data_IF_902027145986
#
_entry.id   IF_902027145986
#
_cell.length_a   1.000
_cell.length_b   1.000
_cell.length_c   1.000
_cell.angle_alpha   90.00
_cell.angle_beta   90.00
_cell.angle_gamma   90.00
#
_symmetry.space_group_name_H-M   'P 1'
#
loop_
_entity.id
_entity.type
_entity.pdbx_description
1 polymer ?
#
# COMPACT_ATOMS: atom_id res chain seq x y z
N UNK A 1 6.37 -12.14 14.14
CA UNK A 1 7.17 -11.66 12.91
C UNK A 1 7.11 -10.67 11.61
N UNK A 2 6.91 -9.59 11.33
CA UNK A 2 6.74 -8.79 11.14
C UNK A 2 7.22 -9.05 9.27
N UNK A 3 5.62 -9.12 8.32
CA UNK A 3 6.61 -8.79 7.29
C UNK A 3 7.23 -8.31 6.53
N UNK A 4 8.60 -9.07 5.57
CA UNK A 4 9.03 -7.96 4.82
C UNK A 4 8.78 -6.87 3.97
N UNK A 5 9.34 -5.92 4.39
CA UNK A 5 8.78 -4.58 3.48
C UNK A 5 8.89 -4.67 2.10
N UNK A 6 7.44 -4.30 1.41
CA UNK A 6 7.54 -4.50 0.25
C UNK A 6 8.29 -3.78 -0.55
N UNK A 7 9.22 -4.37 -1.52
CA UNK A 7 10.34 -3.53 -2.11
C UNK A 7 9.95 -2.99 -3.74
N UNK A 8 10.21 -1.99 -4.14
CA UNK A 8 9.50 -1.44 -5.81
C UNK A 8 11.07 -1.06 -6.00
N UNK A 9 10.88 -1.34 -7.68
CA UNK A 9 12.02 -0.34 -8.45
C UNK A 9 11.02 1.20 -9.39
N UNK A 10 12.00 2.12 -9.25
CA UNK A 10 11.86 2.72 -10.28
C UNK A 10 12.79 3.01 -11.26
N UNK A 11 12.12 3.01 -12.45
CA UNK A 11 13.12 3.60 -13.51
C UNK A 11 12.81 4.86 -14.36
N UNK A 12 13.41 5.70 -14.33
CA UNK A 12 13.02 7.26 -14.68
C UNK A 12 14.46 7.80 -15.10
N UNK A 13 14.39 8.29 -16.20
CA UNK A 13 15.43 9.34 -16.49
C UNK A 13 15.06 11.12 -15.58
N UNK A 14 13.91 11.25 -15.85
CA UNK A 14 13.50 12.91 -15.40
C UNK A 14 13.98 12.88 -13.70
N UNK A 15 15.30 13.49 -13.32
CA UNK A 15 15.26 13.22 -11.89
C UNK A 15 14.26 14.29 -11.17
N UNK A 16 13.60 14.97 -11.51
CA UNK A 16 12.78 16.03 -10.91
C UNK A 16 10.88 14.59 -10.34
N UNK A 17 10.66 13.82 -11.52
CA UNK A 17 9.90 12.37 -11.42
C UNK A 17 9.96 11.82 -10.44
N UNK A 18 11.34 10.97 -10.74
CA UNK A 18 12.16 10.21 -9.99
C UNK A 18 12.02 10.21 -8.47
N UNK A 19 13.00 11.58 -7.81
CA UNK A 19 12.93 11.96 -6.95
C UNK A 19 11.34 12.36 -6.49
N UNK A 20 10.32 13.06 -7.00
CA UNK A 20 9.44 12.98 -6.46
C UNK A 20 8.34 11.48 -6.15
N UNK A 21 8.09 10.80 -7.00
CA UNK A 21 7.69 9.29 -7.26
C UNK A 21 8.42 8.41 -5.53
N UNK A 22 9.78 8.38 -5.90
CA UNK A 22 10.53 7.71 -4.90
C UNK A 22 10.23 8.44 -3.26
N UNK A 23 10.05 9.49 -3.28
CA UNK A 23 9.71 10.47 -1.79
C UNK A 23 8.48 9.89 -1.42
N UNK A 24 6.96 9.84 -2.19
CA UNK A 24 6.05 9.57 -2.17
C UNK A 24 6.16 8.12 -1.72
N UNK A 25 6.60 6.75 -2.16
CA UNK A 25 6.69 5.82 -2.31
C UNK A 25 7.40 5.06 -0.70
N UNK A 26 8.08 6.42 -0.63
CA UNK A 26 9.07 5.91 0.65
C UNK A 26 8.37 6.29 1.85
N UNK A 27 7.85 7.33 1.76
CA UNK A 27 6.39 7.90 2.78
C UNK A 27 5.27 6.77 3.15
N UNK A 28 5.34 6.34 2.15
CA UNK A 28 3.80 4.66 2.34
C UNK A 28 4.68 4.24 2.85
N UNK A 29 6.01 4.19 3.28
CA UNK A 29 6.81 3.01 4.11
C UNK A 29 7.38 1.47 2.90
N UNK A 30 7.33 2.07 2.08
CA UNK A 30 8.08 0.88 0.91
C UNK A 30 9.39 1.06 0.67
N UNK A 31 10.10 0.31 0.44
CA UNK A 31 11.67 0.06 0.12
C UNK A 31 11.66 -0.01 -1.17
N UNK A 32 12.55 1.60 -1.98
CA UNK A 32 12.37 1.69 -3.08
C UNK A 32 14.04 1.80 -3.42
N UNK A 33 14.20 1.38 -4.91
CA UNK A 33 16.03 1.23 -5.88
C UNK A 33 15.25 2.43 -6.68
N UNK A 34 16.36 3.44 -6.95
CA UNK A 34 15.66 3.85 -8.35
C UNK A 34 16.52 4.16 -9.49
N UNK A 35 16.60 4.24 -10.77
CA UNK A 35 17.45 4.02 -11.47
C UNK A 35 17.19 4.62 -12.96
N UNK A 36 18.27 5.86 -13.21
CA UNK A 36 18.32 6.78 -14.41
C UNK A 36 18.34 6.19 -15.67
N UNK A 37 18.44 4.89 -15.85
CA UNK A 37 18.74 4.19 -17.19
C UNK A 37 18.16 2.73 -17.13
N UNK A 38 18.09 2.45 -18.51
CA UNK A 38 17.51 1.56 -18.60
C UNK A 38 18.41 -0.20 -18.96
N UNK A 39 20.21 0.30 -18.73
CA UNK A 39 21.44 -0.73 -18.76
C UNK A 39 21.70 -1.06 -17.83
N UNK A 40 20.42 -0.50 -16.49
CA UNK A 40 20.89 -1.11 -15.12
C UNK A 40 20.19 -2.41 -14.87
N UNK A 41 19.96 -3.21 -16.37
CA UNK A 41 18.85 -4.76 -15.53
C UNK A 41 19.00 -5.21 -14.60
N UNK A 42 20.34 -5.99 -14.55
CA UNK A 42 21.38 -6.52 -13.50
C UNK A 42 21.11 -6.11 -12.03
N UNK A 43 21.43 -4.76 -11.75
CA UNK A 43 21.39 -3.91 -10.55
C UNK A 43 19.29 -3.82 -10.20
N UNK A 44 18.76 -3.40 -11.03
CA UNK A 44 17.47 -3.58 -11.14
C UNK A 44 16.72 -4.77 -10.26
N UNK A 45 17.37 -6.15 -10.96
CA UNK A 45 16.98 -7.45 -10.43
C UNK A 45 17.70 -8.17 -9.48
N UNK A 46 18.99 -7.44 -9.19
CA UNK A 46 19.50 -7.50 -7.66
C UNK A 46 18.59 -6.72 -6.73
N UNK A 47 18.12 -5.92 -6.62
CA UNK A 47 16.99 -5.06 -6.16
C UNK A 47 15.95 -6.08 -5.35
N UNK A 48 16.10 -7.32 -6.18
CA UNK A 48 15.18 -8.26 -6.01
C UNK A 48 13.47 -7.78 -6.20
N UNK A 49 13.16 -6.82 -6.46
CA UNK A 49 11.67 -6.02 -6.31
C UNK A 49 10.24 -7.14 -6.62
N UNK A 50 9.47 -6.06 -5.45
CA UNK A 50 8.02 -6.79 -5.54
C UNK A 50 6.99 -6.42 -6.80
N UNK A 51 7.54 -5.14 -7.23
CA UNK A 51 7.14 -4.09 -8.04
C UNK A 51 7.95 -3.29 -8.69
N UNK A 52 7.89 -2.79 -10.31
CA UNK A 52 8.67 -1.93 -10.82
C UNK A 52 7.53 -0.92 -11.66
N UNK A 53 8.11 0.30 -11.55
CA UNK A 53 7.60 1.43 -12.08
C UNK A 53 8.47 2.18 -13.09
N UNK A 54 8.09 1.93 -14.23
CA UNK A 54 9.41 1.88 -15.38
C UNK A 54 8.81 2.96 -16.44
N UNK A 55 9.41 3.97 -16.97
CA UNK A 55 9.20 5.47 -17.97
C UNK A 55 9.25 4.48 -18.61
N UNK A 56 8.06 4.81 -20.08
CA UNK A 56 8.19 4.03 -21.35
C UNK A 56 9.27 4.73 -22.45
N UNK A 57 10.02 5.85 -21.99
CA UNK A 57 10.26 6.79 -22.83
C UNK A 57 11.81 6.62 -21.91
N UNK A 58 12.78 5.89 -21.84
CA UNK A 58 14.14 5.92 -21.63
C UNK A 58 15.11 6.59 -22.40
N UNK A 59 16.18 6.93 -21.87
CA UNK A 59 17.47 6.96 -22.42
C UNK A 59 18.14 5.66 -23.17
N UNK A 60 18.80 5.90 -24.27
CA UNK A 60 18.92 4.43 -24.93
C UNK A 60 18.43 3.62 -25.16
N UNK A 61 16.84 3.16 -25.01
CA UNK A 61 16.22 2.16 -25.00
C UNK A 61 15.03 2.47 -24.83
N UNK A 62 13.97 1.20 -24.91
CA UNK A 62 12.39 1.36 -24.03
C UNK A 62 12.11 0.32 -23.60
N UNK A 63 11.50 1.06 -22.71
CA UNK A 63 10.99 0.64 -20.96
C UNK A 63 9.98 -0.75 -21.16
N UNK A 64 9.26 -0.78 -22.34
CA UNK A 64 8.62 -2.17 -22.48
C UNK A 64 9.85 -3.18 -22.92
N UNK A 65 10.96 -2.43 -23.64
CA UNK A 65 11.93 -4.02 -23.87
C UNK A 65 12.84 -4.22 -22.49
N UNK A 66 12.86 -3.14 -21.37
CA UNK A 66 13.27 -3.96 -20.32
C UNK A 66 11.97 -4.57 -19.62
N UNK A 67 11.12 -4.12 -19.38
CA UNK A 67 9.73 -4.96 -19.17
C UNK A 67 9.74 -6.36 -19.51
N UNK A 68 9.91 -6.46 -20.76
CA UNK A 68 9.62 -8.19 -21.34
C UNK A 68 11.35 -8.20 -20.48
N UNK A 69 11.96 -8.15 -20.59
CA UNK A 69 13.64 -8.71 -20.23
C UNK A 69 13.90 -8.64 -18.80
N UNK A 70 12.90 -7.66 -17.62
CA UNK A 70 12.99 -8.06 -16.34
C UNK A 70 11.56 -9.28 -16.10
N UNK A 71 10.88 -9.66 -17.11
CA UNK A 71 9.37 -10.36 -16.51
C UNK A 71 10.06 -11.92 -17.36
N UNK A 72 10.87 -11.99 -18.44
CA UNK A 72 11.76 -13.19 -18.80
C UNK A 72 12.56 -13.95 -17.71
N UNK A 73 13.17 -13.34 -16.68
CA UNK A 73 13.67 -13.51 -15.50
C UNK A 73 12.79 -13.98 -14.24
N UNK A 74 11.54 -12.91 -13.96
CA UNK A 74 10.84 -13.12 -12.68
C UNK A 74 9.54 -12.73 -12.91
N UNK A 75 8.29 -13.53 -12.79
CA UNK A 75 7.47 -13.17 -12.17
C UNK A 75 7.15 -11.32 -11.46
N UNK A 76 7.13 -10.47 -12.29
CA UNK A 76 7.05 -9.01 -11.79
C UNK A 76 6.21 -8.47 -12.59
N UNK A 77 5.16 -7.60 -11.36
CA UNK A 77 4.25 -7.00 -11.57
C UNK A 77 4.82 -5.49 -12.13
N UNK A 78 4.55 -4.99 -13.02
CA UNK A 78 4.93 -3.49 -14.09
C UNK A 78 3.72 -2.65 -14.01
N UNK A 79 4.19 -1.50 -13.54
CA UNK A 79 3.49 -0.45 -13.64
C UNK A 79 4.47 1.18 -15.16
N UNK A 80 3.78 1.39 -15.62
CA UNK A 80 4.67 1.99 -16.52
C UNK A 80 4.08 3.55 -16.45
N UNK A 81 4.83 4.20 -16.56
CA UNK A 81 4.36 5.76 -16.44
C UNK A 81 5.01 6.08 -17.80
N UNK A 82 4.56 7.04 -18.81
CA UNK A 82 4.27 7.40 -20.28
C UNK A 82 3.82 8.71 -20.48
N UNK A 83 4.38 9.73 -21.04
CA UNK A 83 3.97 10.72 -21.67
C UNK A 83 2.90 10.89 -22.97
N UNK A 84 3.25 9.14 -23.72
CA UNK A 84 2.37 8.89 -24.65
C UNK A 84 0.46 8.41 -24.42
N UNK A 85 -0.36 9.16 -24.94
CA UNK A 85 -1.55 8.96 -24.37
C UNK A 85 -2.38 8.25 -25.54
N UNK A 86 -1.71 8.21 -26.78
CA UNK A 86 -1.80 7.18 -27.93
C UNK A 86 -2.57 5.77 -28.01
N UNK A 87 -4.03 5.49 -27.81
CA UNK A 87 -4.38 4.30 -27.89
C UNK A 87 -3.87 3.30 -28.21
N UNK A 88 -2.95 3.31 -29.28
CA UNK A 88 -1.82 2.38 -29.96
C UNK A 88 -0.70 2.13 -29.05
N UNK A 89 -0.20 2.64 -28.12
CA UNK A 89 0.65 2.78 -27.45
C UNK A 89 0.48 2.20 -25.90
N UNK A 90 -1.09 2.24 -25.57
CA UNK A 90 -1.92 1.38 -24.59
C UNK A 90 -1.86 0.05 -24.76
N UNK A 91 -2.25 -0.63 -26.09
CA UNK A 91 -2.38 -1.37 -26.73
C UNK A 91 -1.00 -2.62 -26.73
N UNK A 92 0.33 -1.61 -27.45
CA UNK A 92 1.57 -1.92 -27.05
C UNK A 92 1.82 -2.73 -25.76
N UNK A 93 1.44 -1.67 -24.92
CA UNK A 93 1.98 -2.07 -23.33
C UNK A 93 1.02 -3.26 -22.89
N UNK A 94 0.02 -3.54 -22.95
CA UNK A 94 -0.97 -5.10 -22.96
C UNK A 94 -0.42 -5.75 -23.52
N UNK A 95 -0.25 -5.55 -24.63
CA UNK A 95 0.65 -6.95 -25.16
C UNK A 95 2.14 -7.40 -24.72
N UNK A 96 3.04 -6.39 -24.09
CA UNK A 96 3.47 -6.30 -23.29
C UNK A 96 3.37 -7.25 -22.04
N UNK A 97 2.05 -7.02 -21.29
CA UNK A 97 1.54 -7.62 -20.19
C UNK A 97 1.56 -6.88 -18.97
N UNK A 98 1.55 -5.52 -19.40
CA UNK A 98 1.79 -4.45 -18.17
C UNK A 98 0.68 -4.55 -17.58
N UNK A 99 0.41 -4.34 -15.90
CA UNK A 99 -0.32 -4.68 -15.05
C UNK A 99 -1.34 -2.99 -14.64
N UNK A 100 -0.60 -2.25 -15.28
CA UNK A 100 -1.38 -0.52 -14.56
C UNK A 100 -0.67 0.19 -15.98
N UNK A 101 -1.10 0.99 -16.21
CA UNK A 101 -0.48 2.43 -16.81
C UNK A 101 -1.13 4.16 -16.47
N UNK A 102 0.18 4.69 -16.13
CA UNK A 102 -0.13 6.35 -15.97
C UNK A 102 0.42 7.29 -16.44
N UNK A 103 -0.76 8.40 -17.44
CA UNK A 103 -0.43 8.96 -18.12
C UNK A 103 0.27 10.08 -17.41
N UNK A 104 1.43 10.70 -18.21
CA UNK A 104 2.13 12.22 -17.55
C UNK A 104 1.49 13.19 -18.23
N UNK A 105 0.93 14.47 -17.27
CA UNK A 105 1.10 14.54 -15.82
C UNK A 105 0.20 13.81 -15.02
N UNK A 106 0.76 13.47 -13.69
CA UNK A 106 0.14 13.14 -13.26
C UNK A 106 -0.06 12.62 -11.66
N UNK A 107 -1.23 12.63 -10.78
CA UNK A 107 -1.07 13.24 -9.22
C UNK A 107 -0.36 11.77 -8.62
N UNK A 108 0.79 11.76 -7.71
CA UNK A 108 1.19 10.79 -6.71
C UNK A 108 0.21 9.98 -5.90
N UNK A 109 -1.01 10.87 -5.80
CA UNK A 109 -2.13 9.67 -5.57
C UNK A 109 -2.84 9.00 -5.66
N UNK A 110 -2.65 9.47 -7.33
CA UNK A 110 -3.35 8.12 -8.16
C UNK A 110 -2.30 7.17 -8.79
N UNK A 111 -1.00 7.60 -8.40
CA UNK A 111 0.36 6.65 -8.79
C UNK A 111 0.29 5.25 -7.45
N UNK A 112 -0.23 6.14 -6.40
CA UNK A 112 -0.22 5.56 -5.14
C UNK A 112 -1.18 4.69 -5.37
N UNK A 113 -2.37 5.26 -5.54
CA UNK A 113 -3.70 4.01 -5.70
C UNK A 113 -3.71 2.94 -6.91
N UNK A 114 -2.93 3.05 -7.66
CA UNK A 114 -2.55 1.72 -8.62
C UNK A 114 -1.93 1.05 -8.23
N UNK A 115 -0.66 1.53 -7.67
CA UNK A 115 0.51 0.61 -6.92
C UNK A 115 -0.56 -0.35 -6.02
N UNK A 116 -0.92 0.20 -5.15
CA UNK A 116 -1.58 -0.62 -3.94
C UNK A 116 -2.66 -1.66 -4.93
N UNK A 117 -3.22 -1.26 -6.02
CA UNK A 117 -3.74 -2.13 -6.56
C UNK A 117 -3.38 -3.11 -7.42
N UNK A 118 -2.35 -2.69 -7.80
CA UNK A 118 -1.70 -4.02 -8.49
C UNK A 118 -0.74 -5.01 -7.68
N UNK A 119 -0.02 -4.66 -6.65
CA UNK A 119 0.34 -5.55 -5.60
C UNK A 119 0.03 -5.86 -4.72
N UNK A 120 -1.57 -5.39 -4.94
CA UNK A 120 -2.89 -6.76 -4.10
C UNK A 120 -2.97 -7.72 -4.97
N UNK A 121 -3.67 -7.52 -6.55
CA UNK A 121 -3.54 -8.57 -7.48
C UNK A 121 -2.64 -9.40 -7.60
N UNK A 122 -1.32 -8.70 -7.83
CA UNK A 122 -0.17 -9.81 -7.80
C UNK A 122 -0.09 -10.61 -6.38
N UNK A 123 -0.80 -10.74 -5.31
CA UNK A 123 -0.30 -11.28 -4.01
C UNK A 123 1.04 -11.08 -3.23
N UNK A 124 1.39 -9.29 -3.49
CA UNK A 124 2.58 -9.10 -2.94
C UNK A 124 2.45 -8.17 -1.98
N UNK A 125 1.81 -7.67 -1.55
CA UNK A 125 0.71 -7.37 -0.35
C UNK A 125 0.56 -8.42 0.34
N UNK A 126 1.16 -8.81 1.59
CA UNK A 126 0.44 -9.63 2.69
C UNK A 126 -1.58 -9.85 2.68
N UNK A 127 -1.65 -10.85 2.75
CA UNK A 127 -2.82 -10.79 3.15
C UNK A 127 -3.87 -10.30 3.99
N UNK A 128 -4.65 -9.43 3.27
CA UNK A 128 -5.31 -8.33 4.13
C UNK A 128 -6.15 -8.82 4.86
N UNK A 129 -6.27 -8.23 6.44
CA UNK A 129 -6.75 -8.62 7.69
C UNK A 129 -8.45 -8.62 7.48
N UNK A 130 -9.54 -9.31 7.48
CA UNK A 130 -10.80 -9.47 7.29
C UNK A 130 -11.99 -9.67 8.37
N UNK A 131 -12.34 -8.70 8.88
CA UNK A 131 -13.58 -8.93 9.62
C UNK A 131 -14.76 -8.56 9.35
N UNK A 132 -15.61 -9.61 8.63
CA UNK A 132 -16.74 -8.99 8.20
C UNK A 132 -16.97 -8.03 7.07
N UNK A 133 -17.49 -6.70 6.51
CA UNK A 133 -17.22 -6.11 5.89
C UNK A 133 -16.10 -5.45 6.32
N UNK A 134 -15.48 -5.36 7.02
CA UNK A 134 -14.11 -4.40 7.14
C UNK A 134 -12.87 -5.14 6.51
N UNK A 135 -12.18 -4.66 5.85
CA UNK A 135 -10.35 -4.63 5.19
C UNK A 135 -9.94 -3.93 5.30
N UNK A 136 -8.71 -4.37 6.27
CA UNK A 136 -7.48 -3.33 6.80
C UNK A 136 -5.89 -4.40 6.28
N UNK A 137 -4.87 -3.82 5.12
CA UNK A 137 -4.37 -3.65 4.31
C UNK A 137 -3.55 -2.63 5.71
N UNK A 138 -2.03 -3.48 6.49
CA UNK A 138 -1.24 -2.47 6.82
C UNK A 138 -0.29 -2.20 6.17
N UNK A 139 0.53 -3.23 5.06
CA UNK A 139 1.05 -3.00 4.12
C UNK A 139 0.73 -1.88 3.29
N UNK A 140 -0.33 -1.83 2.75
CA UNK A 140 -0.99 -1.21 1.38
C UNK A 140 -1.44 0.01 2.58
N UNK A 141 -1.57 0.70 3.38
CA UNK A 141 -1.60 1.85 4.03
C UNK A 141 -3.12 2.21 4.11
N UNK A 142 -4.31 1.13 4.44
CA UNK A 142 -5.20 1.70 4.32
C UNK A 142 -6.48 0.46 5.20
N UNK A 143 -7.70 1.28 5.31
CA UNK A 143 -8.75 -0.04 5.69
C UNK A 143 -9.98 0.87 4.56
N UNK A 144 -10.90 -0.40 4.64
CA UNK A 144 -12.57 -0.08 4.12
C UNK A 144 -13.55 -0.84 4.73
N UNK A 145 -14.59 -0.47 4.60
CA UNK A 145 -15.65 -1.26 5.26
C UNK A 145 -16.99 -0.90 4.46
N UNK A 146 -17.56 -2.64 3.80
CA UNK A 146 -18.59 -2.17 3.29
C UNK A 146 -18.10 -1.71 1.37
N UNK A 147 -16.70 -2.16 1.16
CA UNK A 147 -15.98 -1.41 0.03
C UNK A 147 -15.45 -0.23 0.09
N UNK A 148 -15.79 0.97 0.95
CA UNK A 148 -15.38 2.18 1.57
C UNK A 148 -14.21 2.34 1.60
N UNK A 149 -13.46 3.05 1.40
CA UNK A 149 -12.53 3.69 2.04
C UNK A 149 -12.50 4.67 3.47
N UNK A 150 -11.91 3.53 4.88
CA UNK A 150 -12.21 4.67 5.99
C UNK A 150 -11.21 5.81 6.20
N UNK A 151 -10.56 6.34 5.25
CA UNK A 151 -9.47 7.24 5.69
C UNK A 151 -9.09 7.23 6.66
N UNK A 152 -8.07 6.17 7.01
CA UNK A 152 -7.76 6.20 8.18
C UNK A 152 -6.15 6.93 8.40
N UNK A 153 -5.70 7.54 9.78
CA UNK A 153 -3.98 7.77 9.95
C UNK A 153 -3.74 6.68 9.94
N UNK A 154 -1.96 6.41 10.27
CA UNK A 154 -1.13 5.12 10.73
C UNK A 154 -1.30 4.78 12.17
N UNK A 155 -1.69 5.47 12.66
CA UNK A 155 -2.37 5.10 14.10
C UNK A 155 -3.77 4.45 14.54
N UNK A 156 -4.92 5.13 13.64
CA UNK A 156 -5.90 4.39 13.19
C UNK A 156 -6.04 2.86 12.62
N UNK A 157 -5.01 2.86 11.81
CA UNK A 157 -5.15 1.57 10.76
C UNK A 157 -4.37 0.81 11.50
N UNK A 158 -3.02 0.92 12.41
CA UNK A 158 -2.60 0.12 13.86
C UNK A 158 -4.03 -0.29 14.69
N UNK A 159 -4.27 0.63 15.37
CA UNK A 159 -5.57 -0.47 15.88
C UNK A 159 -6.47 -0.74 15.78
N UNK A 160 -6.86 -0.75 14.47
CA UNK A 160 -8.11 -1.07 13.44
C UNK A 160 -7.47 -2.64 13.22
N UNK A 161 -6.21 -2.60 12.46
CA UNK A 161 -5.81 -3.66 12.53
C UNK A 161 -5.38 -5.01 13.67
N UNK A 162 -4.66 -4.26 14.50
CA UNK A 162 -4.96 -5.03 16.43
C UNK A 162 -6.05 -5.58 16.22
N UNK A 163 -7.15 -4.97 16.45
CA UNK A 163 -8.76 -5.16 16.75
C UNK A 163 -9.33 -6.36 15.91
N UNK A 164 -8.75 -6.21 14.40
CA UNK A 164 -9.06 -7.55 13.14
C UNK A 164 -8.44 -9.01 13.64
N UNK A 165 -6.92 -8.42 14.31
CA UNK A 165 -6.43 -9.77 14.54
C UNK A 165 -7.20 -10.47 15.82
N UNK A 166 -7.57 -9.70 16.89
CA UNK A 166 -8.21 -10.07 18.21
C UNK A 166 -9.74 -10.19 18.30
N UNK A 167 -10.40 -10.13 17.00
CA UNK A 167 -11.63 -10.12 16.55
C UNK A 167 -12.38 -10.90 17.51
N UNK A 168 -13.28 -10.31 18.51
CA UNK A 168 -14.55 -11.23 18.97
C UNK A 168 -13.75 -11.07 20.80
N UNK A 169 -12.60 -10.73 20.89
CA UNK A 169 -11.37 -10.62 22.07
C UNK A 169 -11.88 -9.16 23.03
N UNK A 170 -12.14 -9.36 24.07
CA UNK A 170 -12.08 -7.68 24.82
C UNK A 170 -10.60 -6.95 25.09
N UNK A 171 -10.41 -6.30 24.64
CA UNK A 171 -8.74 -5.69 24.25
C UNK A 171 -9.21 -4.61 25.61
N UNK A 172 -7.75 -4.75 26.62
CA UNK A 172 -8.09 -3.87 27.77
C UNK A 172 -7.61 -2.44 26.80
N UNK A 173 -7.70 -1.38 27.40
CA UNK A 173 -6.52 0.25 27.34
C UNK A 173 -5.63 -0.02 27.48
N UNK A 174 -4.46 -1.21 28.54
CA UNK A 174 -3.56 -0.87 28.76
C UNK A 174 -3.05 -2.15 27.26
N UNK A 175 -3.48 -3.25 27.31
CA UNK A 175 -2.91 -4.04 26.23
C UNK A 175 -2.47 -3.39 24.73
N UNK A 176 -3.88 -2.59 24.45
CA UNK A 176 -4.26 -1.31 23.27
C UNK A 176 -2.93 -0.36 23.20
N UNK A 177 -2.22 0.40 24.81
CA UNK A 177 -1.59 1.32 24.49
C UNK A 177 0.01 0.58 23.96
N UNK A 178 0.08 -0.75 24.94
CA UNK A 178 1.50 -1.37 24.71
C UNK A 178 1.59 -1.83 23.42
N UNK A 179 0.29 -2.50 22.51
CA UNK A 179 0.81 -3.38 21.15
C UNK A 179 0.48 -2.34 20.06
N UNK A 180 0.08 -1.21 20.28
CA UNK A 180 -0.18 -0.06 19.13
C UNK A 180 0.87 0.92 19.25
N UNK A 181 0.81 1.68 20.33
CA UNK A 181 1.92 2.62 20.68
C UNK A 181 3.44 2.29 21.03
N UNK A 182 3.81 0.87 21.67
CA UNK A 182 4.67 0.61 21.85
C UNK A 182 5.34 1.13 23.67
N UNK A 183 4.64 1.78 24.46
CA UNK A 183 4.72 2.18 25.47
C UNK A 183 4.53 2.14 26.47
N UNK A 184 4.38 1.60 28.07
CA UNK A 184 3.80 1.69 29.12
C UNK A 184 3.35 2.86 29.87
N UNK A 185 3.58 4.21 29.10
CA UNK A 185 3.76 5.26 29.95
C UNK A 185 2.74 6.99 29.59
N UNK A 186 1.79 5.96 28.17
CA UNK A 186 1.17 7.01 28.00
C UNK A 186 -0.35 7.29 28.40
N UNK A 187 -0.92 8.48 28.80
CA UNK A 187 -2.02 8.66 29.37
C UNK A 187 -3.26 7.58 28.45
N UNK A 188 -3.91 6.59 29.34
CA UNK A 188 -5.14 6.33 28.70
C UNK A 188 -6.24 6.47 28.18
N UNK A 189 -6.21 8.10 28.43
CA UNK A 189 -7.35 8.94 27.40
C UNK A 189 -6.85 8.99 25.73
N UNK A 190 -5.90 8.06 25.49
CA UNK A 190 -5.10 8.41 24.01
C UNK A 190 -6.00 7.28 23.51
N UNK A 191 -6.15 6.58 24.17
CA UNK A 191 -6.57 5.32 23.47
C UNK A 191 -8.35 5.72 22.93
N UNK A 192 -8.63 6.33 24.36
CA UNK A 192 -10.28 6.84 23.79
C UNK A 192 -10.48 7.68 22.73
N UNK A 193 -9.20 8.42 22.74
CA UNK A 193 -9.29 9.92 21.48
C UNK A 193 -9.56 8.92 20.01
N UNK A 194 -8.51 8.04 20.07
CA UNK A 194 -8.46 6.92 18.94
C UNK A 194 -9.35 6.06 18.27
N UNK A 195 -9.83 5.18 19.72
CA UNK A 195 -11.15 4.66 19.38
C UNK A 195 -12.35 5.00 19.23
N UNK A 196 -12.40 6.54 19.57
CA UNK A 196 -13.95 7.39 19.11
C UNK A 196 -13.37 7.91 18.06
N UNK A 197 -12.42 8.10 17.47
CA UNK A 197 -12.01 8.94 16.04
C UNK A 197 -12.34 7.42 15.13
N UNK A 198 -12.16 6.48 15.21
CA UNK A 198 -11.98 5.15 14.52
C UNK A 198 -13.52 4.99 14.20
N UNK A 199 -14.15 4.82 15.47
CA UNK A 199 -15.32 4.34 15.74
C UNK A 199 -16.27 5.06 14.57
N UNK A 200 -16.07 6.63 14.46
CA UNK A 200 -17.09 7.27 13.79
C UNK A 200 -16.80 6.77 12.60
N UNK A 201 -15.43 6.70 12.00
CA UNK A 201 -14.92 6.60 10.72
C UNK A 201 -15.82 5.28 10.32
N UNK A 202 -15.78 4.09 10.89
CA UNK A 202 -16.69 2.34 10.70
C UNK A 202 -18.06 3.07 10.80
N UNK A 203 -18.49 3.93 11.87
CA UNK A 203 -20.50 4.21 11.59
C UNK A 203 -20.81 4.75 10.23
N UNK A 204 -19.68 5.32 9.79
CA UNK A 204 -20.04 5.75 8.36
C UNK A 204 -20.40 5.24 7.46
N UNK A 205 -20.53 3.57 7.19
CA UNK A 205 -20.30 2.69 6.32
C UNK A 205 -21.19 1.35 6.72
N UNK A 206 -21.47 1.61 8.05
CA UNK A 206 -22.27 0.69 8.60
C UNK A 206 -22.61 0.77 9.83
N UNK A 207 -23.75 -0.22 10.93
CA UNK A 207 -23.88 -0.29 11.91
C UNK A 207 -22.67 -0.24 13.31
N UNK A 208 -22.57 -0.20 14.35
CA UNK A 208 -21.58 -0.29 15.52
C UNK A 208 -21.01 -1.80 15.45
N UNK A 209 -19.49 -1.98 15.46
CA UNK A 209 -19.17 -3.06 15.68
C UNK A 209 -18.05 -3.39 16.74
N UNK A 210 -17.33 -1.81 17.03
CA UNK A 210 -16.08 -1.12 17.83
C UNK A 210 -17.34 -1.22 19.20
N UNK A 211 -17.18 -1.99 20.22
CA UNK A 211 -17.96 -1.91 21.45
C UNK A 211 -17.05 -1.38 22.09
N UNK A 212 -17.97 -0.64 23.52
CA UNK A 212 -17.20 -0.55 24.99
C UNK A 212 -17.62 -1.59 25.37
N UNK A 213 -16.66 -2.27 26.22
CA UNK A 213 -17.17 -3.32 27.29
C UNK A 213 -16.64 -2.68 28.63
N UNK A 214 -17.91 -2.14 29.29
CA UNK A 214 -17.49 -0.92 30.50
C UNK A 214 -16.89 -1.90 31.95
N UNK A 215 -15.34 -1.24 31.97
CA UNK A 215 -14.72 -1.81 33.00
C UNK A 215 -13.87 -2.41 32.62
N UNK A 216 -13.92 -3.06 31.31
CA UNK A 216 -12.77 -3.90 30.94
C UNK A 216 -12.16 -3.64 28.97
N UNK A 217 -12.77 -2.36 28.66
CA UNK A 217 -12.15 -1.85 27.30
C UNK A 217 -12.77 -2.19 26.13
N UNK A 218 -12.05 -2.25 25.00
CA UNK A 218 -12.76 -2.58 23.50
C UNK A 218 -13.21 -3.53 22.86
N UNK A 219 -13.51 -3.83 22.19
CA UNK A 219 -14.03 -5.26 21.27
C UNK A 219 -14.58 -4.43 20.15
N UNK A 220 -13.97 -5.51 19.11
CA UNK A 220 -14.23 -5.48 17.68
C UNK A 220 -15.94 -6.62 17.11
N UNK A 221 -16.77 -6.70 17.03
CA UNK A 221 -17.76 -7.92 17.31
C UNK A 221 -17.71 -8.89 16.58
N UNK A 222 -17.75 -10.38 16.85
CA UNK A 222 -17.61 -11.13 15.90
C UNK A 222 -18.98 -11.48 14.87
N UNK A 223 -18.75 -10.79 13.87
CA UNK A 223 -19.37 -10.48 12.41
C UNK A 223 -18.66 -11.50 11.59
#
# INVERSE_FOLDING_TARGET
MGAAPVRVVVVEDEAAVREAVVGALRNEGLTVSCFGDYEQEEAILNAAPDLAILDVMLPHGDGFELARRLRARRDLPIVFLTARDGVDDRLAGFAVGADDYLVKPFALEELLARIRAVLRRSGRLGAALEAGDVVVDEQAGFATRAGKDLLVTPTELRLLAFFVRHRGLVLSKHQLLTQVWGYDAYDPNLVEVHVSALRRKLELHGPRILETVRGLGYRLAPR
#
